data_IF_634738720900
#
_entry.id   IF_634738720900
#
_cell.length_a   1.000
_cell.length_b   1.000
_cell.length_c   1.000
_cell.angle_alpha   90.00
_cell.angle_beta   90.00
_cell.angle_gamma   90.00
#
_symmetry.space_group_name_H-M   'P 1'
#
loop_
_entity.id
_entity.type
_entity.pdbx_description
1 polymer ?
#
# COMPACT_ATOMS: atom_id res chain seq x y z
N UNK A 1 1.32 21.63 -7.40
CA UNK A 1 1.04 20.74 -5.82
C UNK A 1 2.02 19.68 -5.95
N UNK A 2 3.18 19.82 -4.72
CA UNK A 2 3.90 18.91 -4.54
C UNK A 2 3.60 17.47 -3.81
N UNK A 3 4.14 16.52 -4.39
CA UNK A 3 3.36 15.17 -3.93
C UNK A 3 2.98 14.86 -2.75
N UNK A 4 2.03 14.44 -2.04
CA UNK A 4 1.66 14.32 -0.07
C UNK A 4 2.12 13.11 -0.63
N UNK A 5 2.24 12.11 -0.87
CA UNK A 5 2.80 11.02 -0.81
C UNK A 5 3.98 10.88 -1.93
N UNK A 6 5.68 11.14 -1.13
CA UNK A 6 6.67 10.75 -1.28
C UNK A 6 7.10 9.32 -0.83
N UNK A 7 6.70 8.31 -0.73
CA UNK A 7 6.87 7.04 -0.50
C UNK A 7 8.37 6.80 0.12
N UNK A 8 8.50 6.92 1.72
CA UNK A 8 9.95 7.24 1.83
C UNK A 8 10.44 5.71 1.83
N UNK A 9 11.64 5.19 1.37
CA UNK A 9 12.14 3.85 0.99
C UNK A 9 13.16 3.48 2.11
N UNK A 10 12.39 2.73 3.15
CA UNK A 10 13.18 2.46 4.52
C UNK A 10 13.93 0.83 3.94
N UNK A 11 15.63 1.63 4.59
CA UNK A 11 15.87 0.56 4.23
C UNK A 11 15.74 -0.94 5.25
N UNK A 12 15.99 -1.99 4.90
CA UNK A 12 16.36 -3.12 6.51
C UNK A 12 17.27 -3.72 5.97
N UNK A 13 18.05 -3.50 7.54
CA UNK A 13 19.14 -4.34 7.57
C UNK A 13 18.80 -5.72 7.81
N UNK A 14 19.37 -7.18 7.06
CA UNK A 14 19.48 -8.21 7.30
C UNK A 14 21.19 -8.02 8.26
N UNK A 15 21.99 -9.16 8.28
CA UNK A 15 23.43 -8.82 8.45
C UNK A 15 24.37 -9.16 7.66
N UNK A 16 25.03 -8.42 7.49
CA UNK A 16 26.27 -8.25 6.60
C UNK A 16 25.71 -7.92 5.04
N UNK A 17 24.86 -7.77 4.70
CA UNK A 17 24.30 -7.76 3.08
C UNK A 17 22.96 -6.82 3.65
N UNK A 18 23.19 -5.95 2.58
CA UNK A 18 22.47 -4.20 2.39
C UNK A 18 20.88 -4.99 2.63
N UNK A 19 19.95 -4.82 3.07
CA UNK A 19 19.04 -5.36 2.60
C UNK A 19 17.79 -4.30 1.84
N UNK A 20 17.06 -5.02 0.68
CA UNK A 20 16.48 -4.27 -0.06
C UNK A 20 15.96 -3.24 0.55
N UNK A 21 15.42 -1.92 -0.52
CA UNK A 21 15.14 -0.79 0.15
C UNK A 21 14.07 -0.49 -1.52
N UNK A 22 13.05 -0.75 -1.01
CA UNK A 22 11.78 0.04 -2.29
C UNK A 22 12.46 1.16 -2.77
N UNK A 23 12.13 1.39 -4.25
CA UNK A 23 11.88 2.69 -4.70
C UNK A 23 11.10 3.40 -4.75
N UNK A 24 11.01 4.84 -4.66
CA UNK A 24 9.67 5.84 -4.39
C UNK A 24 8.70 4.79 -5.57
N UNK A 25 9.32 4.86 -6.83
CA UNK A 25 8.49 4.06 -8.26
C UNK A 25 7.94 2.60 -7.49
N UNK A 26 8.66 1.56 -6.85
CA UNK A 26 8.11 0.62 -6.59
C UNK A 26 6.81 0.49 -5.33
N UNK A 27 7.26 1.28 -4.78
CA UNK A 27 6.29 1.70 -3.28
C UNK A 27 5.22 2.90 -4.08
N UNK A 28 4.98 3.76 -4.76
CA UNK A 28 3.64 3.94 -5.54
C UNK A 28 2.99 2.69 -5.93
N UNK A 29 3.51 1.88 -7.13
CA UNK A 29 3.08 0.77 -7.88
C UNK A 29 2.55 -0.14 -6.88
N UNK A 30 3.32 -0.36 -5.91
CA UNK A 30 2.93 -1.43 -4.34
C UNK A 30 1.59 -1.07 -4.02
N UNK A 31 1.25 0.39 -3.94
CA UNK A 31 -0.08 0.60 -3.10
C UNK A 31 -1.16 0.25 -4.01
N UNK A 32 -0.86 1.31 -5.07
CA UNK A 32 -1.96 1.39 -6.95
C UNK A 32 -1.07 1.04 -7.41
N UNK A 33 -1.08 0.31 -8.44
CA UNK A 33 -1.13 -0.61 -9.54
C UNK A 33 -1.75 0.49 -10.72
N UNK A 34 -1.03 0.69 -11.79
CA UNK A 34 -1.95 1.63 -13.04
C UNK A 34 -1.44 1.00 -14.36
N UNK A 35 -2.44 0.06 -14.88
CA UNK A 35 -2.38 -0.86 -15.96
C UNK A 35 -2.84 0.02 -17.13
N UNK A 36 -2.53 -0.16 -18.37
CA UNK A 36 -2.93 0.14 -19.54
C UNK A 36 -4.02 -0.46 -19.50
N UNK A 37 -5.07 0.17 -20.67
CA UNK A 37 -6.67 -0.50 -20.48
C UNK A 37 -5.86 -1.76 -21.99
N UNK A 38 -6.46 -3.25 -21.66
CA UNK A 38 -6.42 -4.35 -22.45
C UNK A 38 -5.17 -4.96 -21.91
N UNK A 39 -4.42 -4.46 -20.34
CA UNK A 39 -2.99 -5.41 -19.92
C UNK A 39 -3.64 -6.55 -19.64
N UNK A 40 -3.02 -7.14 -19.60
CA UNK A 40 -2.87 -9.15 -18.92
C UNK A 40 -2.67 -9.22 -17.85
N UNK A 41 -3.48 -9.30 -16.75
CA UNK A 41 -3.73 -9.27 -15.61
C UNK A 41 -2.88 -10.83 -15.12
N UNK A 42 -2.88 -11.39 -15.45
CA UNK A 42 -2.05 -13.10 -15.07
C UNK A 42 -0.64 -12.79 -15.30
N UNK A 43 -0.25 -12.00 -16.51
CA UNK A 43 1.01 -11.51 -16.78
C UNK A 43 1.32 -10.33 -15.52
N UNK A 44 0.47 -9.44 -15.49
CA UNK A 44 1.15 -9.03 -13.94
C UNK A 44 1.24 -9.76 -13.08
N UNK A 45 0.27 -10.54 -12.53
CA UNK A 45 0.11 -11.44 -11.64
C UNK A 45 1.90 -12.34 -11.58
N UNK A 46 2.12 -13.02 -12.41
CA UNK A 46 3.57 -13.70 -12.75
C UNK A 46 4.32 -12.63 -12.53
N UNK A 47 4.34 -11.24 -13.06
CA UNK A 47 5.91 -10.10 -12.79
C UNK A 47 5.60 -10.48 -11.58
N UNK A 48 4.46 -10.02 -10.84
CA UNK A 48 4.47 -9.73 -9.03
C UNK A 48 5.09 -10.57 -8.56
N UNK A 49 4.50 -11.06 -8.42
CA UNK A 49 5.97 -12.97 -7.77
C UNK A 49 6.79 -13.12 -7.90
N UNK A 50 7.31 -12.83 -9.07
CA UNK A 50 9.04 -12.49 -9.67
C UNK A 50 9.40 -11.64 -8.85
N UNK A 51 9.07 -10.53 -8.74
CA UNK A 51 9.11 -9.94 -8.24
C UNK A 51 9.15 -9.95 -6.77
N UNK A 52 8.52 -10.30 -5.75
CA UNK A 52 8.42 -11.01 -4.63
C UNK A 52 9.17 -11.59 -4.21
N UNK A 53 9.65 -12.78 -4.77
CA UNK A 53 10.41 -13.90 -4.95
C UNK A 53 11.72 -13.34 -5.05
N UNK A 54 12.33 -12.36 -6.06
CA UNK A 54 13.26 -11.88 -5.85
C UNK A 54 13.78 -10.88 -4.55
N UNK A 55 13.18 -10.27 -4.25
CA UNK A 55 13.19 -9.57 -3.27
C UNK A 55 13.04 -10.44 -1.29
N UNK A 56 12.65 -12.19 -1.48
CA UNK A 56 12.44 -12.86 -0.27
C UNK A 56 10.89 -11.84 0.41
N UNK A 57 9.99 -11.74 -0.07
CA UNK A 57 8.98 -10.61 0.56
C UNK A 57 7.39 -11.37 0.11
N UNK A 58 6.41 -11.25 0.33
CA UNK A 58 5.25 -11.93 0.07
C UNK A 58 4.49 -11.08 -0.41
N UNK A 59 3.53 -11.88 -1.22
CA UNK A 59 2.76 -10.51 -2.43
C UNK A 59 1.96 -10.08 -0.98
N UNK A 60 1.46 -8.86 -1.04
CA UNK A 60 -0.01 -8.50 0.26
C UNK A 60 -1.22 -8.05 -0.61
N UNK A 61 -2.00 -7.80 -0.25
CA UNK A 61 -2.98 -7.60 -0.91
C UNK A 61 -2.69 -5.95 -1.80
N UNK A 62 -3.46 -5.74 -3.17
CA UNK A 62 -3.22 -4.66 -3.72
C UNK A 62 -4.08 -4.22 -4.69
N UNK A 63 -4.21 -3.14 -4.53
CA UNK A 63 -5.10 -2.39 -5.80
C UNK A 63 -4.51 -2.41 -6.95
N UNK A 64 -4.96 -2.52 -8.15
CA UNK A 64 -4.87 -2.59 -9.70
C UNK A 64 -5.83 -1.65 -10.22
N UNK A 65 -5.19 -0.69 -10.99
CA UNK A 65 -6.45 -0.15 -11.88
C UNK A 65 -6.26 -0.14 -13.18
N UNK A 66 -6.84 -0.25 -14.18
CA UNK A 66 -7.20 -0.49 -15.49
C UNK A 66 -7.15 1.23 -16.48
N UNK A 67 -6.64 1.74 -16.75
CA UNK A 67 -6.64 3.14 -17.18
C UNK A 67 -5.43 3.88 -17.72
N UNK A 68 -5.45 5.06 -18.09
CA UNK A 68 -4.03 6.12 -17.83
C UNK A 68 -3.60 6.39 -17.08
N UNK A 69 -4.41 6.53 -15.75
CA UNK A 69 -4.17 7.44 -14.56
C UNK A 69 -5.12 6.93 -13.18
N UNK A 70 -4.46 7.39 -12.52
CA UNK A 70 -5.81 7.28 -10.97
C UNK A 70 -6.99 8.06 -10.98
N UNK A 71 -6.77 9.21 -12.12
CA UNK A 71 -8.05 9.89 -12.54
C UNK A 71 -8.57 9.97 -13.32
N UNK A 72 -8.17 8.86 -14.33
CA UNK A 72 -8.95 8.14 -15.54
C UNK A 72 -8.88 6.83 -15.34
N UNK A 73 -9.82 6.56 -14.76
CA UNK A 73 -9.24 4.97 -14.40
C UNK A 73 -11.14 4.47 -15.05
N UNK A 74 -10.65 3.35 -15.58
CA UNK A 74 -11.86 2.04 -16.32
C UNK A 74 -12.24 1.43 -15.54
N UNK A 75 -11.22 0.57 -14.87
CA UNK A 75 -11.69 -0.65 -13.64
C UNK A 75 -10.79 -0.71 -12.82
N UNK A 76 -11.41 -0.99 -11.72
CA UNK A 76 -10.66 -1.35 -10.53
C UNK A 76 -10.84 -2.70 -10.04
N UNK A 77 -9.81 -3.02 -9.77
CA UNK A 77 -9.78 -4.77 -9.10
C UNK A 77 -8.65 -4.67 -7.36
N UNK A 78 -9.09 -5.19 -6.53
CA UNK A 78 -8.34 -5.52 -5.50
C UNK A 78 -7.58 -7.32 -5.43
N UNK A 79 -6.72 -7.25 -5.53
CA UNK A 79 -5.70 -8.52 -5.72
C UNK A 79 -5.90 -9.10 -4.54
N UNK A 80 -5.96 -10.30 -4.20
CA UNK A 80 -5.83 -10.77 -2.63
C UNK A 80 -5.52 -12.54 -2.82
N UNK A 81 -4.12 -12.02 -2.97
CA UNK A 81 -2.97 -13.14 -3.59
C UNK A 81 -3.14 -13.74 -4.67
N UNK A 82 -4.32 -14.70 -4.90
CA UNK A 82 -4.12 -15.74 -6.13
C UNK A 82 -5.56 -15.20 -6.94
N UNK A 83 -6.66 -14.24 -5.98
CA UNK A 83 -7.83 -13.86 -6.25
C UNK A 83 -8.32 -12.74 -6.84
N UNK A 84 -8.71 -12.29 -8.14
CA UNK A 84 -8.79 -11.03 -8.43
C UNK A 84 -10.24 -10.69 -8.30
N UNK A 85 -10.70 -9.71 -7.67
CA UNK A 85 -11.76 -8.93 -7.39
C UNK A 85 -12.17 -7.38 -8.14
N UNK A 86 -13.24 -7.63 -8.81
CA UNK A 86 -13.32 -6.46 -9.72
C UNK A 86 -14.17 -5.75 -8.77
N UNK A 87 -14.13 -4.33 -8.48
CA UNK A 87 -14.25 -3.45 -7.70
C UNK A 87 -15.01 -1.94 -8.50
N UNK A 88 -16.29 -1.12 -7.56
CA UNK A 88 -16.61 -0.26 -8.41
C UNK A 88 -15.68 0.99 -8.51
N UNK A 89 -14.89 1.26 -7.71
CA UNK A 89 -13.82 2.65 -7.12
C UNK A 89 -12.69 2.02 -6.75
N UNK A 90 -11.88 3.11 -6.91
CA UNK A 90 -9.90 2.92 -6.08
C UNK A 90 -9.92 3.09 -4.18
N UNK A 91 -11.34 3.66 -4.06
CA UNK A 91 -11.64 3.51 -2.98
C UNK A 91 -12.21 2.88 -2.32
N UNK A 92 -12.93 2.10 -3.29
CA UNK A 92 -13.30 0.63 -2.43
C UNK A 92 -12.45 -0.51 -2.68
N UNK A 93 -11.86 -0.25 -3.88
CA UNK A 93 -10.23 -1.50 -3.84
C UNK A 93 -9.34 -1.25 -2.21
N UNK A 94 -9.15 0.02 -1.99
CA UNK A 94 -8.86 0.39 -0.63
C UNK A 94 -9.19 -0.27 0.38
N UNK A 95 -10.16 0.40 0.91
CA UNK A 95 -11.44 -0.71 1.42
C UNK A 95 -11.03 -1.95 1.77
N UNK A 96 -11.29 -3.02 0.43
CA UNK A 96 -11.54 -4.07 0.21
C UNK A 96 -9.24 -4.85 1.11
N UNK A 97 -8.75 -4.29 0.52
CA UNK A 97 -7.11 -4.45 0.87
C UNK A 97 -7.27 -4.34 2.59
N UNK A 98 -7.69 -2.85 2.83
CA UNK A 98 -7.51 -2.80 4.30
C UNK A 98 -7.76 -3.83 5.50
N UNK A 99 -9.20 -4.10 5.14
CA UNK A 99 -10.27 -4.76 4.99
C UNK A 99 -9.80 -6.41 5.71
N UNK A 100 -9.11 -6.42 4.48
CA UNK A 100 -8.29 -8.10 4.65
C UNK A 100 -7.00 -8.05 5.22
N UNK A 101 -6.60 -7.06 5.20
CA UNK A 101 -5.34 -6.94 6.26
C UNK A 101 -5.26 -7.37 7.31
N UNK A 102 -7.08 -6.47 8.52
CA UNK A 102 -7.34 -6.87 9.62
C UNK A 102 -7.30 -7.75 9.81
N UNK A 103 -8.67 -8.03 9.03
CA UNK A 103 -9.66 -9.65 9.17
C UNK A 103 -8.40 -11.37 9.52
N UNK A 104 -7.54 -11.03 8.28
CA UNK A 104 -6.75 -11.73 8.18
C UNK A 104 -5.33 -11.77 8.91
N UNK A 105 -5.04 -10.82 9.39
CA UNK A 105 -3.97 -10.31 10.57
C UNK A 105 -2.78 -10.78 9.42
N UNK A 106 -2.53 -9.92 8.06
CA UNK A 106 -1.72 -9.85 7.23
C UNK A 106 -0.98 -8.59 7.50
N UNK A 107 0.35 -8.74 7.40
CA UNK A 107 1.36 -7.60 7.68
C UNK A 107 0.96 -6.83 5.75
N UNK A 108 1.49 -5.42 5.97
CA UNK A 108 1.30 -4.62 5.43
C UNK A 108 2.30 -4.79 4.35
N UNK A 109 2.79 -4.42 3.36
CA UNK A 109 3.23 -4.55 1.98
C UNK A 109 4.76 -3.71 2.35
N UNK A 110 5.66 -4.29 2.33
CA UNK A 110 7.20 -3.74 2.80
C UNK A 110 7.28 -2.24 2.29
N UNK A 111 7.11 -2.18 0.70
CA UNK A 111 6.98 -1.37 -0.11
C UNK A 111 6.15 0.25 0.18
N UNK A 112 4.72 -0.25 0.61
CA UNK A 112 4.58 1.03 1.17
C UNK A 112 3.58 0.37 2.27
N UNK A 113 4.61 0.54 3.74
CA UNK A 113 3.97 0.39 5.17
C UNK A 113 3.20 1.53 5.16
N UNK A 114 3.51 2.43 5.16
CA UNK A 114 3.19 4.12 5.69
C UNK A 114 1.95 4.60 5.20
N UNK A 115 1.56 4.62 3.89
CA UNK A 115 0.37 4.53 3.99
C UNK A 115 -0.74 4.58 4.16
N UNK A 116 -0.58 2.81 4.77
CA UNK A 116 -1.42 1.72 5.26
C UNK A 116 -1.82 2.33 6.66
N UNK A 117 -0.55 2.42 7.44
CA UNK A 117 -0.59 2.39 8.48
C UNK A 117 -0.88 4.42 8.76
N UNK A 118 -1.04 5.49 7.76
CA UNK A 118 -1.85 6.41 7.98
C UNK A 118 -3.34 5.71 7.57
N UNK A 119 -3.42 5.54 6.36
CA UNK A 119 -5.06 5.06 6.49
C UNK A 119 -5.72 4.65 8.28
N UNK A 120 -4.68 3.12 8.28
CA UNK A 120 -5.54 2.50 9.89
C UNK A 120 -5.54 3.93 10.98
N UNK A 121 -4.61 4.38 11.13
CA UNK A 121 -4.91 5.47 11.90
C UNK A 121 -5.28 6.88 12.08
N UNK A 122 -5.61 7.22 10.62
CA UNK A 122 -6.48 8.28 10.41
C UNK A 122 -8.08 8.60 10.00
N UNK A 123 -8.01 7.56 9.03
CA UNK A 123 -9.21 7.44 8.78
C UNK A 123 -10.09 6.31 9.40
N UNK A 124 -9.51 4.60 9.47
CA UNK A 124 -10.20 3.78 10.34
C UNK A 124 -10.26 4.10 11.95
N UNK A 125 -9.63 4.75 12.44
CA UNK A 125 -9.34 4.83 13.72
C UNK A 125 -8.93 3.42 14.39
N UNK A 126 -8.26 2.83 13.92
CA UNK A 126 -7.85 1.45 14.57
C UNK A 126 -5.98 1.41 14.84
N UNK A 127 -6.29 1.44 16.54
CA UNK A 127 -4.90 0.57 17.08
C UNK A 127 -4.92 -0.41 17.33
N UNK A 128 -2.96 -1.25 16.92
CA UNK A 128 -3.26 -2.51 17.44
C UNK A 128 -1.39 -2.36 17.93
N UNK A 129 -0.88 -3.48 18.83
CA UNK A 129 -0.22 -3.28 19.61
C UNK A 129 1.27 -3.82 19.08
N UNK A 130 1.00 -3.69 17.67
CA UNK A 130 2.00 -4.02 16.40
C UNK A 130 2.45 -3.03 15.86
N UNK A 131 1.49 -1.72 15.76
CA UNK A 131 1.78 -0.29 14.92
C UNK A 131 3.16 0.34 15.17
N UNK A 132 3.89 0.42 14.01
CA UNK A 132 5.15 0.60 14.07
C UNK A 132 5.09 2.20 13.13
N UNK A 133 5.41 3.22 13.76
CA UNK A 133 5.06 4.53 13.01
C UNK A 133 6.37 5.23 12.58
N UNK A 134 5.81 5.59 11.39
CA UNK A 134 7.01 6.68 11.06
C UNK A 134 6.82 7.77 11.16
N UNK A 135 8.46 8.83 11.28
CA UNK A 135 7.77 10.10 11.37
C UNK A 135 6.88 10.95 10.80
N UNK A 136 6.60 10.54 9.79
CA UNK A 136 6.30 11.14 8.58
C UNK A 136 4.68 10.50 8.73
N UNK A 137 4.76 9.64 9.06
CA UNK A 137 3.12 9.30 9.21
C UNK A 137 2.74 9.80 10.68
N UNK A 138 3.28 9.92 11.54
CA UNK A 138 2.96 10.85 12.64
C UNK A 138 2.76 12.38 12.31
N UNK A 139 3.24 13.28 11.30
CA UNK A 139 3.40 14.46 11.04
C UNK A 139 2.19 14.32 10.04
N UNK A 140 1.83 14.02 9.17
CA UNK A 140 0.44 13.58 8.41
C UNK A 140 -0.91 13.72 9.22
N UNK A 141 -0.55 12.56 10.34
CA UNK A 141 -1.66 12.56 11.18
C UNK A 141 -1.69 13.81 12.27
N UNK A 142 -0.74 14.48 12.40
CA UNK A 142 -1.16 15.89 13.47
C UNK A 142 -1.64 16.96 12.38
N UNK A 143 -1.39 16.94 11.22
CA UNK A 143 -2.21 17.84 10.19
C UNK A 143 -3.72 17.20 9.89
N UNK A 144 -3.86 16.17 9.99
CA UNK A 144 -5.72 15.48 10.00
C UNK A 144 -6.31 15.47 11.17
N UNK A 145 -5.61 15.82 12.01
CA UNK A 145 -6.44 15.95 14.00
C UNK A 145 -5.66 16.86 14.64
N UNK A 146 -5.59 18.12 14.44
CA UNK A 146 -4.60 18.95 14.91
C UNK A 146 -4.82 18.93 16.31
N UNK A 147 -6.21 18.73 16.70
CA UNK A 147 -6.48 19.40 18.51
C UNK A 147 -6.67 17.81 19.26
N UNK A 148 -5.58 16.50 18.77
CA UNK A 148 -5.57 15.81 19.93
C UNK A 148 -4.51 16.16 20.91
N UNK A 149 -3.42 16.50 20.55
CA UNK A 149 -2.43 17.35 21.84
C UNK A 149 -3.01 18.28 23.42
N UNK A 150 -4.28 17.78 23.08
CA UNK A 150 -5.16 18.73 24.54
C UNK A 150 -6.20 17.87 25.16
N UNK A 151 -5.95 16.41 25.54
CA UNK A 151 -6.68 16.29 26.59
C UNK A 151 -5.85 14.67 27.04
N UNK A 152 -5.63 15.54 28.94
CA UNK A 152 -5.38 14.69 29.84
C UNK A 152 -4.01 13.67 29.95
#
# INVERSE_FOLDING_TARGET
MPSLFTPCSIAIKKGSHRGWKPTILESMRAFIAVLPVGADLEKFKEERHTECRKHSITWQPQVVVLGTSIVDVQQVFAFLNDIIYSVPSVVKGIDVCFKTFQVFNIEYPLECKSPWTFLQKGIYGIETPYDSMTPRVRELLSILRPDSDHTS
#
